data_IF_618394348397
#
_entry.id   IF_618394348397
#
_cell.length_a   1.000
_cell.length_b   1.000
_cell.length_c   1.000
_cell.angle_alpha   90.00
_cell.angle_beta   90.00
_cell.angle_gamma   90.00
#
_symmetry.space_group_name_H-M   'P 1'
#
loop_
_entity.id
_entity.type
_entity.pdbx_description
1 polymer ?
#
# COMPACT_ATOMS: atom_id res chain seq x y z
N UNK A 1 40.88 16.93 -0.38
CA UNK A 1 40.43 17.38 1.07
C UNK A 1 39.11 17.09 0.84
N UNK A 2 39.03 15.81 1.99
CA UNK A 2 37.59 15.69 2.17
C UNK A 2 36.61 15.89 2.90
N UNK A 3 35.32 16.78 2.48
CA UNK A 3 34.28 17.06 3.12
C UNK A 3 34.14 16.60 4.74
N UNK A 4 34.57 17.46 5.67
CA UNK A 4 34.09 16.75 7.10
C UNK A 4 32.68 16.53 7.12
N UNK A 5 32.50 15.73 6.76
CA UNK A 5 31.16 15.01 7.58
C UNK A 5 30.32 15.61 8.75
N UNK A 6 29.37 16.36 8.87
CA UNK A 6 28.27 17.12 10.12
C UNK A 6 27.99 15.98 10.75
N UNK A 7 28.18 15.93 12.19
CA UNK A 7 27.70 15.08 13.26
C UNK A 7 26.51 14.47 13.61
N UNK A 8 25.64 15.18 12.69
CA UNK A 8 24.06 14.86 12.55
C UNK A 8 23.82 13.85 11.35
N UNK A 9 24.97 14.02 10.17
CA UNK A 9 25.16 13.15 9.31
C UNK A 9 25.47 12.02 9.73
N UNK A 10 26.39 11.68 10.27
CA UNK A 10 27.00 10.29 11.23
C UNK A 10 26.34 9.69 11.92
N UNK A 11 25.18 10.33 12.46
CA UNK A 11 24.69 10.06 13.47
C UNK A 11 23.22 9.62 12.63
N UNK A 12 22.77 9.57 11.87
CA UNK A 12 21.49 9.42 10.80
C UNK A 12 22.27 8.16 10.13
N UNK A 13 23.60 8.25 9.43
CA UNK A 13 24.09 7.12 8.92
C UNK A 13 24.09 5.87 9.68
N UNK A 14 24.51 6.05 11.03
CA UNK A 14 24.30 5.27 12.14
C UNK A 14 22.95 4.42 12.19
N UNK A 15 22.44 5.42 12.64
CA UNK A 15 21.08 4.89 12.66
C UNK A 15 20.27 4.52 11.53
N UNK A 16 20.58 4.94 10.33
CA UNK A 16 20.50 3.86 9.17
C UNK A 16 21.21 2.62 9.28
N UNK A 17 22.59 2.51 9.50
CA UNK A 17 23.20 1.16 9.41
C UNK A 17 22.30 0.43 10.71
N UNK A 18 22.15 0.91 11.51
CA UNK A 18 21.21 -0.05 13.00
C UNK A 18 19.80 -0.13 12.16
N UNK A 19 19.07 0.39 11.87
CA UNK A 19 17.62 0.10 11.18
C UNK A 19 17.63 -0.58 10.38
N UNK A 20 18.17 -0.74 9.35
CA UNK A 20 18.63 -1.54 8.00
C UNK A 20 19.13 -2.66 8.57
N UNK A 21 19.86 -2.71 9.35
CA UNK A 21 20.10 -4.66 10.01
C UNK A 21 19.21 -4.88 10.57
N UNK A 22 17.93 -3.86 11.18
CA UNK A 22 16.60 -4.51 11.41
C UNK A 22 15.86 -5.01 10.09
N UNK A 23 15.44 -6.37 10.08
CA UNK A 23 14.43 -6.58 9.20
C UNK A 23 13.49 -6.31 8.51
N UNK A 24 13.57 -6.30 7.21
CA UNK A 24 12.27 -5.79 6.50
C UNK A 24 10.79 -6.01 7.22
N UNK A 25 10.40 -5.01 7.55
CA UNK A 25 9.11 -4.93 8.42
C UNK A 25 8.05 -6.07 7.86
N UNK A 26 8.22 -6.90 8.75
CA UNK A 26 7.22 -8.28 8.35
C UNK A 26 5.68 -8.05 8.71
N UNK A 27 5.98 -6.97 9.56
CA UNK A 27 4.13 -6.50 10.05
C UNK A 27 3.70 -6.48 8.83
N UNK A 28 3.14 -5.49 7.62
CA UNK A 28 2.61 -4.96 6.94
C UNK A 28 2.04 -6.77 6.06
N UNK A 29 3.55 -7.37 5.71
CA UNK A 29 3.60 -8.44 5.38
C UNK A 29 2.28 -9.96 5.84
N UNK A 30 2.88 -10.11 6.37
CA UNK A 30 1.71 -11.20 7.62
C UNK A 30 0.33 -10.44 7.44
N UNK A 31 0.32 -8.91 7.54
CA UNK A 31 -0.77 -8.23 7.54
C UNK A 31 -1.64 -8.86 6.60
N UNK A 32 -1.13 -8.57 5.45
CA UNK A 32 -1.34 -8.82 4.10
C UNK A 32 -1.84 -10.11 3.75
N UNK A 33 -1.32 -10.98 4.58
CA UNK A 33 -1.30 -12.53 4.33
C UNK A 33 -2.64 -12.78 4.60
N UNK A 34 -3.27 -12.62 5.80
CA UNK A 34 -4.28 -12.28 6.81
C UNK A 34 -5.67 -12.09 5.75
N UNK A 35 -5.08 -11.13 5.10
CA UNK A 35 -6.39 -10.25 4.28
C UNK A 35 -6.49 -10.81 2.87
N UNK A 36 -5.60 -11.79 2.42
CA UNK A 36 -5.44 -12.42 0.98
C UNK A 36 -5.97 -13.81 1.25
N UNK A 37 -5.52 -14.09 2.44
CA UNK A 37 -6.01 -15.49 2.85
C UNK A 37 -4.86 -16.44 2.18
N UNK A 38 -3.78 -16.25 1.80
CA UNK A 38 -2.82 -16.82 1.16
C UNK A 38 -1.04 -15.85 1.50
N UNK A 39 -0.06 -16.68 1.60
CA UNK A 39 1.29 -16.39 1.63
C UNK A 39 1.54 -15.59 1.17
N UNK A 40 2.20 -14.04 0.83
CA UNK A 40 3.01 -13.45 -0.17
C UNK A 40 4.59 -14.40 0.22
N UNK A 41 5.34 -14.37 -0.93
CA UNK A 41 6.89 -14.53 -0.39
C UNK A 41 7.42 -13.47 -0.33
N UNK A 42 8.30 -13.23 0.62
CA UNK A 42 9.26 -12.18 1.12
C UNK A 42 9.83 -11.48 -0.25
N UNK A 43 10.22 -12.27 -0.99
CA UNK A 43 11.03 -11.74 -2.10
C UNK A 43 10.08 -10.83 -3.42
N UNK A 44 9.22 -11.66 -3.50
CA UNK A 44 7.45 -10.61 -4.26
C UNK A 44 7.32 -9.62 -3.25
N UNK A 45 7.09 -9.23 -1.83
CA UNK A 45 7.14 -8.23 -1.30
C UNK A 45 7.99 -7.57 -1.53
N UNK A 46 9.16 -7.59 -1.87
CA UNK A 46 10.13 -6.92 -1.65
C UNK A 46 10.29 -6.38 -3.17
N UNK A 47 10.07 -6.88 -3.87
CA UNK A 47 9.92 -6.51 -5.39
C UNK A 47 8.70 -5.58 -5.72
N UNK A 48 7.74 -5.48 -5.13
CA UNK A 48 6.34 -4.79 -5.14
C UNK A 48 7.00 -3.47 -3.76
N UNK A 49 7.43 -3.73 -3.16
CA UNK A 49 7.79 -1.93 -2.40
C UNK A 49 9.05 -1.91 -2.70
N UNK A 50 10.10 -2.14 -3.73
CA UNK A 50 10.70 -1.05 -4.34
C UNK A 50 10.30 -0.97 -5.94
N UNK A 51 9.57 -1.52 -6.25
CA UNK A 51 8.84 -0.99 -7.73
C UNK A 51 8.03 0.19 -7.20
N UNK A 52 7.58 -0.09 -6.24
CA UNK A 52 6.17 1.36 -5.79
C UNK A 52 6.98 2.49 -5.11
N UNK A 53 8.30 2.51 -4.56
CA UNK A 53 9.44 3.64 -4.54
C UNK A 53 9.83 4.10 -5.67
N UNK A 54 10.42 3.44 -6.23
CA UNK A 54 10.98 4.12 -8.45
C UNK A 54 9.93 4.33 -8.83
N UNK A 55 8.55 3.83 -9.05
CA UNK A 55 7.75 4.29 -10.10
C UNK A 55 7.70 6.04 -10.40
N UNK A 56 7.62 6.63 -9.33
CA UNK A 56 7.03 8.20 -9.41
C UNK A 56 7.69 9.01 -8.54
N UNK A 57 8.16 10.59 -9.25
CA UNK A 57 9.07 11.84 -8.34
C UNK A 57 7.84 12.41 -7.14
N UNK A 58 6.84 11.71 -7.59
CA UNK A 58 5.46 12.65 -6.81
C UNK A 58 5.64 12.43 -5.29
N UNK A 59 6.10 13.37 -4.83
CA UNK A 59 5.54 12.63 -2.80
C UNK A 59 4.61 12.20 -2.23
N UNK A 60 3.14 12.98 -3.06
CA UNK A 60 1.87 12.58 -2.64
C UNK A 60 1.52 11.05 -3.13
N UNK A 61 2.00 10.69 -4.10
CA UNK A 61 1.93 9.46 -4.31
C UNK A 61 2.74 8.49 -3.68
N UNK A 62 3.77 8.71 -3.26
CA UNK A 62 4.49 7.95 -2.81
C UNK A 62 4.02 7.92 -1.15
N UNK A 63 3.68 8.95 -0.34
CA UNK A 63 2.84 8.68 0.43
C UNK A 63 1.55 8.12 0.51
N UNK A 64 0.55 7.92 -0.79
CA UNK A 64 -0.47 7.35 -0.57
C UNK A 64 -0.04 5.59 -0.94
N UNK A 65 0.68 5.49 -1.90
CA UNK A 65 1.75 3.68 -1.01
C UNK A 65 2.25 3.74 -0.26
N UNK A 66 2.59 4.09 0.76
CA UNK A 66 3.03 4.59 1.90
C UNK A 66 1.74 3.68 2.58
N UNK A 67 0.95 4.78 3.03
CA UNK A 67 -0.34 4.61 3.25
C UNK A 67 -1.27 3.05 3.20
N UNK A 68 -1.10 2.71 2.11
CA UNK A 68 -1.76 1.48 1.37
C UNK A 68 -1.09 0.70 1.84
N UNK A 69 0.56 0.53 1.87
CA UNK A 69 1.37 -1.27 2.19
C UNK A 69 1.09 -1.05 3.43
N UNK A 70 1.28 -0.02 4.46
CA UNK A 70 0.72 0.09 6.14
C UNK A 70 -0.72 0.09 6.15
N UNK A 71 -1.44 -0.21 5.26
CA UNK A 71 -2.97 0.01 5.60
C UNK A 71 -2.97 0.73 6.75
N UNK A 72 -2.82 1.73 6.43
CA UNK A 72 -3.03 3.11 7.41
C UNK A 72 -4.66 3.58 7.13
N UNK A 73 -5.39 3.55 6.16
CA UNK A 73 -6.64 3.87 5.98
C UNK A 73 -7.64 2.65 6.59
N UNK A 74 -8.25 2.97 7.19
CA UNK A 74 -9.70 2.94 8.55
C UNK A 74 -10.72 2.36 7.45
N UNK A 75 -11.04 1.22 7.31
CA UNK A 75 -12.03 0.81 6.60
C UNK A 75 -13.15 0.86 7.61
N UNK A 76 -14.49 1.29 6.63
CA UNK A 76 -15.71 1.29 7.58
C UNK A 76 -16.45 0.12 8.28
N UNK A 77 -15.66 -1.21 8.25
CA UNK A 77 -16.10 -2.43 8.77
C UNK A 77 -15.15 -2.45 10.07
N UNK A 78 -13.62 -1.57 10.15
CA UNK A 78 -12.95 -1.24 11.24
C UNK A 78 -13.44 -0.47 12.28
N UNK A 79 -13.70 1.24 11.20
CA UNK A 79 -14.70 1.96 12.40
C UNK A 79 -15.75 1.40 12.64
N UNK A 80 -16.92 1.27 12.43
CA UNK A 80 -17.61 0.51 13.48
C UNK A 80 -17.68 -0.10 14.20
N UNK A 81 -16.63 -1.06 14.59
CA UNK A 81 -15.70 -1.83 15.38
C UNK A 81 -15.46 -0.63 16.56
N UNK A 82 -14.88 0.70 16.25
CA UNK A 82 -14.30 1.34 17.69
C UNK A 82 -15.41 2.57 17.71
N UNK A 83 -16.28 3.06 16.35
CA UNK A 83 -17.48 4.15 16.89
C UNK A 83 -18.83 2.88 16.65
N UNK A 84 -19.50 2.70 17.51
CA UNK A 84 -21.17 1.80 17.14
C UNK A 84 -21.96 2.80 16.46
N UNK A 85 -21.96 3.90 16.22
CA UNK A 85 -22.81 4.70 15.48
C UNK A 85 -22.48 5.14 13.88
N UNK A 86 -21.10 4.34 13.33
CA UNK A 86 -20.65 4.41 12.13
C UNK A 86 -21.03 3.06 11.07
N UNK A 87 -21.85 2.85 10.59
CA UNK A 87 -22.08 2.33 9.34
C UNK A 87 -21.04 1.22 8.77
N UNK A 88 -21.04 -0.03 8.74
CA UNK A 88 -19.61 -0.59 8.48
C UNK A 88 -19.99 -0.95 7.14
N UNK A 89 -21.13 -0.86 6.21
CA UNK A 89 -20.67 -0.80 4.79
C UNK A 89 -19.90 -0.01 4.10
N UNK A 90 -19.85 -0.64 2.98
CA UNK A 90 -18.85 0.06 1.72
C UNK A 90 -19.03 1.16 1.62
N UNK A 91 -18.13 2.34 1.71
CA UNK A 91 -18.43 3.36 1.23
C UNK A 91 -18.71 3.66 -0.41
N UNK A 92 -18.18 3.03 -1.00
CA UNK A 92 -18.74 2.67 -2.76
C UNK A 92 -20.02 2.36 -3.08
N UNK A 93 -20.08 0.94 -3.01
CA UNK A 93 -21.44 0.19 -3.15
C UNK A 93 -22.21 -0.18 -2.12
N UNK A 94 -22.36 0.15 -0.72
CA UNK A 94 -23.44 0.46 0.57
C UNK A 94 -23.90 -0.92 0.60
N UNK A 95 -23.56 -1.64 0.02
CA UNK A 95 -23.78 -3.19 -0.06
C UNK A 95 -23.52 -3.94 1.40
N UNK A 96 -22.31 -4.16 0.81
CA UNK A 96 -21.29 -5.52 2.03
C UNK A 96 -20.66 -4.65 2.45
N UNK A 97 -20.40 -5.08 3.87
CA UNK A 97 -19.25 -4.88 4.63
C UNK A 97 -18.02 -4.03 3.90
N UNK A 98 -17.56 -3.11 4.28
CA UNK A 98 -16.81 -1.99 3.93
C UNK A 98 -15.02 -2.54 4.81
N UNK A 99 -14.45 -3.67 4.46
CA UNK A 99 -13.35 -4.36 4.90
C UNK A 99 -12.45 -4.01 4.32
N UNK A 100 -10.85 -3.90 4.45
CA UNK A 100 -10.00 -3.27 3.24
C UNK A 100 -9.96 -3.76 2.27
N UNK A 101 -9.92 -5.21 2.28
CA UNK A 101 -9.80 -6.04 0.83
C UNK A 101 -11.25 -5.71 0.22
N UNK A 102 -12.28 -5.28 0.84
CA UNK A 102 -13.66 -5.22 0.26
C UNK A 102 -13.33 -3.71 -0.78
N UNK A 103 -12.89 -2.39 -0.19
CA UNK A 103 -12.88 -1.45 -0.71
C UNK A 103 -11.69 -1.19 -1.33
N UNK A 104 -10.71 -2.08 -2.13
CA UNK A 104 -9.73 -1.92 -2.62
C UNK A 104 -9.66 -2.62 -3.92
N UNK A 105 -10.20 -3.97 -3.39
CA UNK A 105 -10.56 -5.62 -4.71
C UNK A 105 -11.68 -5.71 -4.97
N UNK A 106 -12.41 -6.30 -4.44
CA UNK A 106 -13.63 -6.92 -4.44
C UNK A 106 -15.03 -6.13 -4.41
N UNK A 107 -15.16 -4.50 -4.30
CA UNK A 107 -16.09 -4.15 -4.64
C UNK A 107 -16.60 -3.57 -6.25
N UNK A 108 -17.56 -3.92 -6.46
CA UNK A 108 -18.04 -3.71 -7.99
C UNK A 108 -17.88 -2.58 -8.37
N UNK A 109 -17.68 -1.62 -7.76
CA UNK A 109 -17.56 -0.58 -8.25
C UNK A 109 -16.30 0.11 -8.52
N UNK A 110 -15.59 -0.65 -7.60
CA UNK A 110 -13.91 -0.35 -7.71
C UNK A 110 -13.53 -1.13 -9.03
N UNK A 111 -14.15 -2.43 -9.17
CA UNK A 111 -13.74 -3.67 -10.60
C UNK A 111 -13.75 -2.52 -11.63
N UNK A 112 -15.48 -2.19 -11.95
CA UNK A 112 -15.60 -1.95 -12.99
C UNK A 112 -14.82 0.01 -13.09
N UNK A 113 -14.43 0.52 -12.30
CA UNK A 113 -13.29 1.56 -11.89
C UNK A 113 -11.88 1.05 -12.98
N UNK A 114 -11.79 -0.14 -12.29
CA UNK A 114 -10.66 -0.85 -12.62
C UNK A 114 -9.95 -1.28 -13.83
N UNK A 115 -11.34 -1.57 -14.49
CA UNK A 115 -11.61 -2.03 -15.84
C UNK A 115 -11.64 -0.78 -16.81
N UNK A 116 -12.14 -0.23 -16.25
CA UNK A 116 -12.35 1.19 -17.07
C UNK A 116 -10.95 2.20 -17.14
N UNK A 117 -10.24 1.96 -16.10
CA UNK A 117 -8.84 2.49 -16.26
C UNK A 117 -7.77 1.76 -17.29
N UNK A 118 -7.49 0.31 -16.90
CA UNK A 118 -7.26 -0.59 -17.83
C UNK A 118 -7.57 -0.52 -19.19
N UNK A 119 -9.03 -0.46 -19.56
CA UNK A 119 -9.34 -0.49 -21.48
C UNK A 119 -8.84 1.18 -21.79
N UNK A 120 -8.88 2.44 -21.03
CA UNK A 120 -8.32 3.38 -21.57
C UNK A 120 -6.83 3.21 -21.85
N UNK A 121 -6.00 2.82 -20.51
CA UNK A 121 -4.59 2.67 -21.27
C UNK A 121 -3.80 1.75 -21.81
N UNK A 122 -5.03 0.47 -22.32
CA UNK A 122 -4.53 -0.08 -23.67
C UNK A 122 -4.98 0.67 -24.76
N UNK A 123 -5.85 1.78 -24.61
CA UNK A 123 -6.78 2.19 -25.97
C UNK A 123 -5.11 3.29 -26.21
N UNK A 124 -4.95 3.94 -25.20
CA UNK A 124 -3.58 4.79 -25.50
C UNK A 124 -2.49 4.84 -25.98
N UNK A 125 -2.06 3.05 -25.32
CA UNK A 125 -0.76 2.76 -25.69
C UNK A 125 -0.50 1.72 -26.45
N UNK A 126 -1.72 1.23 -26.98
CA UNK A 126 -1.76 0.12 -27.84
C UNK A 126 -1.09 -1.23 -27.62
N UNK A 127 -1.11 -1.35 -26.53
CA UNK A 127 -0.37 -2.49 -25.83
C UNK A 127 -1.65 -3.48 -24.64
N UNK A 128 -1.81 -4.76 -25.43
CA UNK A 128 -2.35 -5.56 -24.35
C UNK A 128 -1.93 -5.70 -22.79
N UNK A 129 -2.52 -4.89 -22.00
CA UNK A 129 -2.34 -5.49 -20.39
C UNK A 129 -3.01 -6.36 -20.12
N UNK A 130 -2.05 -7.35 -19.71
CA UNK A 130 -2.57 -8.82 -19.17
C UNK A 130 -2.95 -8.76 -17.31
#
# INVERSE_FOLDING_TARGET
MGREQNMISKLYDYLLELEMKGEINKGPLLAWNKIFGYNIELEDWEEIWQKNLSITKSVSYKENLYKMMYRWHLAPARLAKIYPTVNPKCWKCNEKHGTFYHQWWTCPEVKNFWIRMKNWVEEITECGLE
#
